data_IF_647406357413
#
_entry.id   IF_647406357413
#
_cell.length_a   1.000
_cell.length_b   1.000
_cell.length_c   1.000
_cell.angle_alpha   90.00
_cell.angle_beta   90.00
_cell.angle_gamma   90.00
#
_symmetry.space_group_name_H-M   'P 1'
#
loop_
_entity.id
_entity.type
_entity.pdbx_description
1 polymer ?
#
# COMPACT_ATOMS: atom_id res chain seq x y z
N UNK A 1 -10.08 0.81 -2.79
CA UNK A 1 -9.42 0.60 -4.48
C UNK A 1 -10.44 -0.74 -4.59
N UNK A 2 -10.62 -0.42 -6.27
CA UNK A 2 -11.06 -1.45 -7.19
C UNK A 2 -10.80 -2.05 -8.16
N UNK A 3 -11.13 -2.22 -9.60
CA UNK A 3 -11.28 -2.87 -11.07
C UNK A 3 -12.05 -1.24 -11.61
N UNK A 4 -12.34 -0.20 -10.87
CA UNK A 4 -12.82 0.42 -11.60
C UNK A 4 -12.30 1.98 -11.15
N UNK A 5 -11.38 2.03 -10.08
CA UNK A 5 -10.76 3.57 -9.50
C UNK A 5 -10.47 2.76 -8.17
N UNK A 6 -9.97 4.13 -7.16
CA UNK A 6 -9.87 4.34 -6.18
C UNK A 6 -10.58 5.54 -5.79
N UNK A 7 -10.65 5.76 -4.10
CA UNK A 7 -11.28 6.69 -3.20
C UNK A 7 -9.77 6.96 -2.47
N UNK A 8 -9.39 8.64 -2.66
CA UNK A 8 -8.85 8.93 -1.58
C UNK A 8 -9.81 10.42 -0.31
N UNK A 9 -9.70 9.72 0.63
CA UNK A 9 -10.07 10.58 2.01
C UNK A 9 -8.89 11.28 2.42
N UNK A 10 -9.64 12.65 2.79
CA UNK A 10 -8.89 13.81 3.01
C UNK A 10 -9.93 14.38 4.01
N UNK A 11 -8.82 14.89 5.50
CA UNK A 11 -9.86 16.04 6.50
C UNK A 11 -9.78 16.92 5.64
N UNK A 12 -9.04 18.01 4.91
CA UNK A 12 -9.46 19.02 4.48
C UNK A 12 -9.71 19.19 2.63
N UNK A 13 -10.32 20.08 2.57
CA UNK A 13 -10.84 20.23 0.82
C UNK A 13 -9.44 20.23 0.24
N UNK A 14 -9.63 19.90 -0.99
CA UNK A 14 -8.61 19.36 -1.65
C UNK A 14 -8.62 20.17 -2.97
N UNK A 15 -7.72 21.35 -3.39
CA UNK A 15 -7.97 22.08 -4.40
C UNK A 15 -8.31 21.54 -5.59
N UNK A 16 -8.91 21.21 -6.27
CA UNK A 16 -9.27 20.24 -7.69
C UNK A 16 -7.96 20.83 -9.18
N UNK A 17 -7.48 22.48 -8.99
CA UNK A 17 -6.43 22.45 -9.60
C UNK A 17 -5.06 21.72 -9.47
N UNK A 18 -4.98 20.82 -8.59
CA UNK A 18 -3.49 20.29 -8.65
C UNK A 18 -3.32 19.34 -9.05
N UNK A 19 -4.69 18.28 -9.28
CA UNK A 19 -4.94 17.10 -10.28
C UNK A 19 -4.59 17.43 -11.70
N UNK A 20 -3.45 17.29 -12.03
CA UNK A 20 -3.18 17.51 -13.39
C UNK A 20 -2.59 15.67 -13.59
N UNK A 21 -2.21 15.51 -15.19
CA UNK A 21 -1.71 14.26 -15.31
C UNK A 21 -0.33 14.59 -15.22
N UNK A 22 0.49 15.03 -14.70
CA UNK A 22 1.93 15.10 -13.75
C UNK A 22 1.32 14.18 -12.31
N UNK A 23 0.82 14.44 -11.63
CA UNK A 23 0.96 13.61 -10.73
C UNK A 23 0.85 12.20 -10.53
N UNK A 24 -0.01 11.52 -11.89
CA UNK A 24 0.10 10.19 -12.34
C UNK A 24 1.84 9.61 -13.01
N UNK A 25 2.71 10.63 -12.85
CA UNK A 25 3.48 10.31 -13.18
C UNK A 25 4.43 9.00 -13.25
N UNK A 26 5.01 8.33 -14.06
CA UNK A 26 5.84 7.15 -13.84
C UNK A 26 7.05 7.47 -13.04
N UNK A 27 7.40 8.49 -13.48
CA UNK A 27 9.68 8.50 -13.26
C UNK A 27 10.13 8.32 -12.35
N UNK A 28 9.50 8.30 -10.82
CA UNK A 28 10.21 7.89 -9.78
C UNK A 28 8.84 6.91 -8.78
N UNK A 29 7.96 6.61 -9.91
CA UNK A 29 7.32 5.56 -9.46
C UNK A 29 7.37 4.36 -8.06
N UNK A 30 9.26 3.79 -8.58
CA UNK A 30 9.72 2.95 -7.51
C UNK A 30 10.14 3.61 -6.72
N UNK A 31 10.67 4.70 -6.54
CA UNK A 31 11.43 5.34 -4.80
C UNK A 31 9.75 5.94 -4.57
N UNK A 32 9.14 6.52 -4.80
CA UNK A 32 7.76 6.75 -3.94
C UNK A 32 7.22 5.63 -3.56
N UNK A 33 6.86 4.58 -4.47
CA UNK A 33 6.48 3.13 -3.67
C UNK A 33 7.19 2.74 -2.14
N UNK A 34 9.10 2.85 -2.41
CA UNK A 34 9.39 2.36 -1.45
C UNK A 34 9.98 3.65 -0.22
N UNK A 35 9.63 5.09 -0.84
CA UNK A 35 9.23 5.70 0.12
C UNK A 35 8.08 5.56 1.19
N UNK A 36 7.13 5.00 1.19
CA UNK A 36 5.79 4.55 1.38
C UNK A 36 5.79 3.60 2.44
N UNK A 37 5.58 4.11 3.80
CA UNK A 37 4.83 4.23 5.03
C UNK A 37 4.53 1.93 4.88
N UNK A 38 3.83 2.07 3.68
CA UNK A 38 3.02 0.55 3.83
C UNK A 38 4.69 0.02 3.25
N UNK A 39 5.04 0.08 2.17
CA UNK A 39 6.47 -0.49 1.25
C UNK A 39 7.58 -0.87 2.35
N UNK A 40 7.71 -0.03 3.53
CA UNK A 40 8.69 -0.76 4.28
C UNK A 40 8.55 -1.61 5.35
N UNK A 41 7.24 -1.48 5.73
CA UNK A 41 6.41 -2.77 6.65
C UNK A 41 6.19 -3.79 5.83
N UNK A 42 6.07 -3.66 4.54
CA UNK A 42 5.96 -4.78 3.73
C UNK A 42 7.53 -5.64 3.49
N UNK A 43 8.53 -4.97 3.06
CA UNK A 43 9.90 -4.39 3.15
C UNK A 43 10.45 -5.86 4.51
N UNK A 44 10.15 -4.78 5.39
CA UNK A 44 10.67 -5.52 6.82
C UNK A 44 9.55 -6.50 7.32
N UNK A 45 9.03 -7.27 6.45
CA UNK A 45 7.70 -8.51 6.96
C UNK A 45 8.66 -9.80 5.98
N UNK A 46 8.72 -9.39 4.57
CA UNK A 46 9.66 -10.09 3.85
C UNK A 46 10.73 -10.09 4.32
N UNK A 47 11.27 -9.53 4.64
CA UNK A 47 12.90 -9.49 4.72
C UNK A 47 13.16 -10.58 6.16
N UNK A 48 12.17 -10.57 6.83
CA UNK A 48 12.19 -11.73 8.53
C UNK A 48 12.53 -12.62 7.61
N UNK A 49 11.56 -13.40 5.80
CA UNK A 49 11.85 -14.88 6.19
C UNK A 49 12.76 -14.80 5.18
N UNK A 50 13.65 -14.08 4.18
CA UNK A 50 14.13 -13.80 3.39
C UNK A 50 15.71 -14.11 4.59
N UNK A 51 15.72 -13.11 5.58
CA UNK A 51 17.00 -13.57 6.85
C UNK A 51 17.06 -14.77 7.12
N UNK A 52 15.83 -15.01 7.26
CA UNK A 52 15.71 -16.81 7.93
C UNK A 52 15.80 -17.90 7.02
N UNK A 53 15.54 -17.76 6.04
CA UNK A 53 16.21 -18.97 5.15
C UNK A 53 17.83 -18.64 4.34
N UNK A 54 18.16 -17.22 4.01
CA UNK A 54 19.42 -17.21 4.29
C UNK A 54 20.65 -17.37 5.67
N UNK A 55 20.06 -17.58 6.50
CA UNK A 55 20.76 -18.24 7.80
C UNK A 55 21.56 -16.70 8.43
N UNK A 56 20.88 -15.37 7.82
CA UNK A 56 21.14 -14.45 8.77
C UNK A 56 20.97 -14.08 10.36
N UNK A 57 19.53 -15.23 10.27
CA UNK A 57 18.88 -15.52 11.95
C UNK A 57 19.34 -16.28 12.08
N UNK A 58 19.48 -17.00 13.03
CA UNK A 58 19.74 -18.17 13.71
C UNK A 58 18.39 -18.33 14.54
N UNK A 59 17.69 -19.61 14.09
CA UNK A 59 16.21 -19.96 14.37
C UNK A 59 16.28 -20.43 15.50
N UNK A 60 17.60 -21.18 16.08
CA UNK A 60 17.55 -21.91 17.21
C UNK A 60 18.04 -23.81 16.67
N UNK A 61 18.13 -24.17 17.70
CA UNK A 61 18.09 -26.03 17.43
C UNK A 61 17.20 -26.67 17.26
N UNK A 62 17.67 -27.87 15.94
CA UNK A 62 16.48 -28.76 16.37
C UNK A 62 15.71 -29.25 17.92
N UNK A 63 14.52 -29.14 17.99
CA UNK A 63 14.02 -29.27 19.03
C UNK A 63 13.97 -28.27 20.10
N UNK A 64 14.36 -27.06 19.69
CA UNK A 64 14.57 -25.83 20.82
C UNK A 64 15.08 -24.62 19.72
N UNK A 65 13.52 -24.19 19.20
CA UNK A 65 13.47 -22.96 18.06
C UNK A 65 13.67 -21.67 18.87
N UNK A 66 13.79 -20.77 19.22
CA UNK A 66 13.96 -19.57 19.46
C UNK A 66 12.46 -18.75 19.19
N UNK A 67 11.94 -18.52 20.49
CA UNK A 67 10.69 -17.48 20.37
C UNK A 67 10.24 -15.97 19.45
N UNK A 68 9.45 -16.56 18.35
CA UNK A 68 9.06 -15.52 17.31
C UNK A 68 9.59 -14.17 17.48
N UNK A 69 9.28 -13.61 18.70
CA UNK A 69 9.40 -12.28 19.40
C UNK A 69 11.15 -11.75 19.20
N UNK A 70 11.53 -12.93 19.72
CA UNK A 70 13.18 -12.49 19.36
C UNK A 70 13.79 -12.79 17.99
N UNK A 71 13.60 -13.87 17.20
CA UNK A 71 13.20 -13.77 16.00
C UNK A 71 12.76 -12.62 15.01
N UNK A 72 11.78 -11.98 15.18
CA UNK A 72 11.20 -10.15 14.99
C UNK A 72 12.36 -9.08 15.27
N UNK A 73 12.72 -9.55 16.92
CA UNK A 73 13.59 -7.92 16.82
C UNK A 73 14.83 -7.74 16.38
N UNK A 74 15.59 -9.32 16.01
CA UNK A 74 16.57 -9.59 15.47
C UNK A 74 16.32 -8.91 13.84
N UNK A 75 15.39 -9.86 12.95
CA UNK A 75 15.63 -9.35 11.65
C UNK A 75 14.93 -7.68 11.61
N UNK A 76 14.19 -7.08 12.27
CA UNK A 76 14.20 -5.79 12.15
C UNK A 76 15.13 -4.78 12.67
N UNK A 77 15.99 -4.96 13.35
CA UNK A 77 17.55 -4.75 13.51
C UNK A 77 18.23 -4.57 12.59
N UNK A 78 17.83 -6.02 11.92
CA UNK A 78 19.22 -6.09 10.92
C UNK A 78 19.02 -5.40 9.14
N UNK A 79 17.48 -5.47 9.58
CA UNK A 79 16.67 -4.65 8.62
C UNK A 79 17.19 -2.93 8.50
N UNK A 80 16.83 -2.81 9.71
CA UNK A 80 17.26 -1.16 10.06
C UNK A 80 19.02 -0.84 9.65
N UNK A 81 20.12 -2.39 9.96
CA UNK A 81 21.41 -2.06 9.73
C UNK A 81 21.84 -1.95 7.85
N UNK A 82 20.84 -2.41 7.72
CA UNK A 82 21.13 -2.69 5.84
C UNK A 82 20.75 -1.41 4.98
N UNK A 83 19.57 -1.09 5.71
CA UNK A 83 18.94 0.36 5.11
C UNK A 83 19.90 1.24 5.37
N UNK A 84 20.40 1.35 6.23
CA UNK A 84 21.40 2.94 6.61
C UNK A 84 22.81 2.88 6.37
N UNK A 85 22.89 1.01 6.44
CA UNK A 85 24.44 1.15 5.99
C UNK A 85 24.91 0.10 5.22
N UNK A 86 24.00 -0.05 4.45
CA UNK A 86 24.43 -1.64 3.23
C UNK A 86 23.21 -1.44 2.28
N UNK A 87 22.44 -0.65 2.02
CA UNK A 87 21.38 -0.04 1.16
C UNK A 87 21.80 -1.11 -0.06
N UNK A 88 22.70 -1.08 -0.80
CA UNK A 88 22.99 -1.94 -1.72
C UNK A 88 23.33 -4.04 -1.65
N UNK A 89 23.12 -4.19 -0.64
CA UNK A 89 23.24 -5.76 0.03
C UNK A 89 22.15 -6.45 -0.98
N UNK A 90 22.64 -7.40 -1.26
CA UNK A 90 21.75 -8.29 -2.25
C UNK A 90 20.56 -8.55 -1.83
N UNK A 91 20.38 -9.36 -0.66
CA UNK A 91 19.66 -9.38 0.51
C UNK A 91 18.21 -8.54 0.55
N UNK A 92 18.80 -7.13 0.50
CA UNK A 92 18.48 -6.05 1.13
C UNK A 92 17.38 -5.65 -0.34
N UNK A 93 18.26 -5.78 -1.12
CA UNK A 93 17.64 -5.47 -2.82
C UNK A 93 16.13 -6.66 -3.52
N UNK A 94 16.77 -7.52 -3.29
CA UNK A 94 15.70 -8.83 -3.35
C UNK A 94 14.38 -8.71 -2.53
N UNK A 95 14.80 -8.36 -0.99
CA UNK A 95 13.60 -7.96 -0.15
C UNK A 95 12.58 -6.81 -0.92
N UNK A 96 13.05 -5.53 -1.69
CA UNK A 96 12.33 -4.87 -2.13
C UNK A 96 11.63 -4.66 -3.21
N UNK A 97 12.53 -6.27 -4.25
CA UNK A 97 12.49 -6.32 -5.47
C UNK A 97 11.26 -7.59 -5.47
N UNK A 98 11.05 -8.35 -4.39
CA UNK A 98 9.94 -9.35 -4.21
C UNK A 98 8.67 -8.37 -3.59
N UNK A 99 8.62 -7.42 -2.91
CA UNK A 99 7.66 -6.99 -2.46
C UNK A 99 7.08 -5.86 -3.58
N UNK A 100 7.61 -5.35 -4.29
CA UNK A 100 7.46 -4.36 -5.78
C UNK A 100 6.76 -5.29 -6.90
N UNK A 101 7.20 -6.53 -7.34
CA UNK A 101 7.01 -7.47 -7.61
C UNK A 101 5.33 -8.16 -7.60
N UNK A 102 5.66 -8.76 -6.20
CA UNK A 102 4.48 -9.98 -6.13
C UNK A 102 3.28 -9.02 -5.25
N UNK A 103 3.54 -8.38 -3.81
CA UNK A 103 2.85 -7.82 -2.81
C UNK A 103 2.49 -6.52 -3.71
N UNK A 104 2.89 -5.14 -4.71
CA UNK A 104 2.47 -3.81 -4.89
C UNK A 104 2.24 -3.80 -6.67
N UNK A 105 2.15 -5.19 -7.10
CA UNK A 105 1.85 -5.40 -8.91
C UNK A 105 2.53 -4.28 -9.22
N UNK A 106 3.86 -3.30 -9.24
CA UNK A 106 4.18 -2.45 -9.48
C UNK A 106 4.07 -2.28 -11.32
N UNK A 107 4.27 -3.07 -11.71
CA UNK A 107 4.18 -3.09 -13.27
C UNK A 107 2.64 -3.02 -13.85
N UNK A 108 1.77 -3.68 -12.94
CA UNK A 108 0.03 -3.04 -13.42
C UNK A 108 0.07 -1.39 -12.80
N UNK A 109 0.68 -1.39 -11.90
CA UNK A 109 0.25 0.51 -11.11
C UNK A 109 0.84 0.92 -12.33
N UNK A 110 1.85 0.73 -12.88
CA UNK A 110 2.43 1.63 -14.24
C UNK A 110 1.72 1.36 -15.08
N UNK A 111 1.13 0.34 -15.73
CA UNK A 111 0.51 0.13 -16.39
C UNK A 111 -0.96 1.68 -16.67
N UNK A 112 -1.48 1.38 -15.43
CA UNK A 112 -2.13 1.67 -15.30
C UNK A 112 -2.24 3.53 -15.09
N UNK A 113 -1.44 3.97 -14.60
CA UNK A 113 -0.99 5.10 -14.54
C UNK A 113 -0.65 5.56 -15.94
N UNK A 114 0.55 4.76 -16.58
CA UNK A 114 0.59 5.41 -17.57
C UNK A 114 -0.81 5.69 -18.75
N UNK A 115 -2.04 4.74 -18.93
CA UNK A 115 -2.65 4.48 -19.36
C UNK A 115 -3.43 6.07 -18.56
N UNK A 116 -3.64 6.49 -17.40
CA UNK A 116 -4.06 7.66 -17.08
C UNK A 116 -3.37 9.03 -18.10
N UNK A 117 -2.34 8.74 -17.92
CA UNK A 117 -1.91 9.98 -19.09
C UNK A 117 -1.85 10.25 -20.44
N UNK A 118 -2.05 9.05 -20.91
CA UNK A 118 -2.53 9.00 -22.10
C UNK A 118 -4.01 9.21 -22.50
N UNK A 119 -5.41 9.50 -21.60
CA UNK A 119 -6.23 9.42 -21.88
C UNK A 119 -6.52 11.43 -21.35
N UNK A 120 -8.25 11.59 -21.43
CA UNK A 120 -8.12 12.88 -21.05
C UNK A 120 -8.47 13.11 -19.69
N UNK A 121 -7.98 13.35 -19.29
CA UNK A 121 -8.60 14.24 -17.45
C UNK A 121 -9.69 14.97 -17.56
N UNK A 122 -10.54 14.10 -16.77
CA UNK A 122 -12.31 14.96 -16.89
C UNK A 122 -12.23 14.82 -15.35
N UNK A 123 -11.98 16.11 -14.79
CA UNK A 123 -12.44 17.09 -13.34
C UNK A 123 -14.02 16.99 -12.99
N UNK A 124 -14.89 16.19 -12.59
CA UNK A 124 -16.62 17.08 -12.48
C UNK A 124 -16.69 17.13 -10.56
N UNK A 125 -16.92 18.12 -10.12
CA UNK A 125 -17.71 18.26 -8.75
C UNK A 125 -19.07 18.02 -8.62
N UNK A 126 -20.06 16.87 -8.58
CA UNK A 126 -20.93 16.70 -8.54
C UNK A 126 -21.19 17.25 -7.01
N UNK A 127 -22.70 17.23 -6.86
CA UNK A 127 -23.62 17.47 -5.82
C UNK A 127 -23.60 16.55 -4.98
N UNK A 128 -23.13 15.34 -5.53
CA UNK A 128 -23.74 13.96 -4.57
C UNK A 128 -23.10 12.78 -5.40
N UNK A 129 -23.24 11.80 -4.53
CA UNK A 129 -22.75 10.55 -5.20
C UNK A 129 -23.19 9.65 -6.74
N UNK A 130 -21.86 9.55 -7.30
CA UNK A 130 -22.41 9.25 -8.71
C UNK A 130 -22.54 7.67 -8.85
N UNK A 131 -23.02 7.05 -9.86
CA UNK A 131 -23.12 5.90 -10.47
C UNK A 131 -21.65 5.28 -10.36
N UNK A 132 -20.73 6.10 -10.70
CA UNK A 132 -19.03 5.31 -10.95
C UNK A 132 -18.53 5.61 -9.68
N UNK A 133 -18.99 6.73 -8.77
CA UNK A 133 -18.46 6.47 -7.16
C UNK A 133 -19.11 5.61 -6.21
N UNK A 134 -20.49 5.02 -6.86
CA UNK A 134 -21.11 4.07 -5.93
C UNK A 134 -20.33 2.87 -5.40
N UNK A 135 -19.87 2.06 -6.04
CA UNK A 135 -19.10 0.94 -6.24
C UNK A 135 -18.12 0.85 -5.10
N UNK A 136 -17.25 2.31 -5.19
CA UNK A 136 -16.04 2.16 -4.54
C UNK A 136 -16.42 2.63 -3.19
N UNK A 137 -17.72 2.98 -2.65
CA UNK A 137 -17.90 3.73 -1.80
C UNK A 137 -18.78 2.21 -0.99
N UNK A 138 -19.37 1.40 -1.23
CA UNK A 138 -19.56 0.19 -0.95
C UNK A 138 -18.96 -0.69 -0.49
N UNK A 139 -17.47 -0.61 -1.58
CA UNK A 139 -16.27 -1.49 -0.99
C UNK A 139 -15.86 -1.17 0.27
N UNK A 140 -15.51 0.27 0.05
CA UNK A 140 -14.99 0.72 1.49
C UNK A 140 -16.23 0.42 3.09
N UNK A 141 -17.35 0.67 2.91
CA UNK A 141 -17.88 -0.15 3.49
C UNK A 141 -18.19 -1.33 4.07
N UNK A 142 -18.04 -1.85 3.41
CA UNK A 142 -17.92 -3.55 3.58
C UNK A 142 -16.82 -3.98 4.30
N UNK A 143 -15.39 -3.18 3.55
CA UNK A 143 -14.22 -3.27 4.38
C UNK A 143 -14.56 -2.70 5.85
N UNK A 144 -14.79 -1.76 6.19
CA UNK A 144 -15.20 -1.08 7.21
C UNK A 144 -16.12 -2.33 8.77
N UNK A 145 -16.61 -3.01 7.94
CA UNK A 145 -17.39 -3.72 8.41
C UNK A 145 -17.40 -4.30 10.06
N UNK A 146 -15.98 -4.43 10.18
CA UNK A 146 -14.95 -4.66 11.59
C UNK A 146 -15.43 -3.19 12.82
N UNK A 147 -16.37 -2.20 12.21
CA UNK A 147 -16.95 -1.48 13.17
C UNK A 147 -18.43 -2.08 13.91
N UNK A 148 -18.91 -1.39 14.81
CA UNK A 148 -20.03 -1.60 15.63
C UNK A 148 -21.23 -1.24 15.29
N UNK A 149 -21.37 -0.22 14.24
CA UNK A 149 -22.33 0.21 13.49
C UNK A 149 -23.03 -0.47 12.28
N UNK A 150 -24.12 -1.01 12.79
CA UNK A 150 -24.67 -1.72 10.95
C UNK A 150 -24.50 -1.04 10.01
N UNK A 151 -24.70 -1.77 8.96
CA UNK A 151 -24.36 -1.07 7.71
C UNK A 151 -25.43 -0.22 7.03
N UNK A 152 -26.89 -0.18 7.78
CA UNK A 152 -28.18 0.42 7.28
C UNK A 152 -28.04 1.56 7.96
N UNK A 153 -27.41 1.48 9.07
CA UNK A 153 -26.92 3.07 9.85
C UNK A 153 -26.28 3.86 9.16
N UNK A 154 -25.19 3.26 8.29
CA UNK A 154 -24.53 4.27 7.78
C UNK A 154 -24.48 4.51 5.99
N UNK A 155 -25.43 3.39 5.66
CA UNK A 155 -26.40 3.79 4.46
C UNK A 155 -27.39 5.11 4.31
N UNK A 156 -28.15 4.96 5.70
CA UNK A 156 -28.91 5.85 6.40
C UNK A 156 -28.38 7.52 6.36
N UNK A 157 -26.82 7.50 6.94
CA UNK A 157 -26.21 8.45 7.44
C UNK A 157 -25.83 9.45 6.22
N UNK A 158 -24.96 8.61 4.69
CA UNK A 158 -25.05 9.16 3.98
C UNK A 158 -26.11 9.71 2.94
N UNK A 159 -27.41 8.88 3.04
CA UNK A 159 -28.60 9.33 2.24
C UNK A 159 -28.92 10.85 2.63
N UNK A 160 -28.46 10.96 4.24
CA UNK A 160 -28.95 11.91 4.59
C UNK A 160 -28.31 13.40 4.54
N UNK A 161 -26.37 13.36 4.44
CA UNK A 161 -25.93 14.26 3.88
C UNK A 161 -25.36 14.51 2.70
N UNK A 162 -26.17 13.64 1.95
CA UNK A 162 -26.44 14.41 -0.03
C UNK A 162 -27.04 15.39 -0.65
#
# INVERSE_FOLDING_TARGET
>A
MNDYGFELLTDQEIDLSIISKDLFSTKQLVEDIQGSLNSVEMARRRFRDIAKISGLIFQGYPGKAKKQRHLQSSSSLLFDVFKTYEPDNLLFQQTYEEVLTFQLEEARLRMALNRIQDQELVITKPDGYTPLSFPIIVDRLSRERLSSESMADRVKRMITLG
#
